data_IF_787495603863
#
_entry.id   IF_787495603863
#
_cell.length_a   1.000
_cell.length_b   1.000
_cell.length_c   1.000
_cell.angle_alpha   90.00
_cell.angle_beta   90.00
_cell.angle_gamma   90.00
#
_symmetry.space_group_name_H-M   'P 1'
#
loop_
_entity.id
_entity.type
_entity.pdbx_description
1 polymer ?
#
# COMPACT_ATOMS: atom_id res chain seq x y z
N UNK A 1 -69.81 33.30 -33.34
CA UNK A 1 -69.70 34.47 -33.18
C UNK A 1 -68.56 35.10 -32.27
N UNK A 2 -66.96 35.11 -32.59
CA UNK A 2 -65.68 35.81 -32.21
C UNK A 2 -64.62 35.12 -32.48
N UNK A 3 -64.16 35.68 -33.99
CA UNK A 3 -63.02 35.45 -33.89
C UNK A 3 -61.62 36.14 -33.37
N UNK A 4 -60.53 36.09 -32.13
CA UNK A 4 -59.50 36.82 -31.87
C UNK A 4 -58.45 37.48 -32.74
N UNK A 5 -58.97 38.92 -32.99
CA UNK A 5 -58.04 39.86 -33.86
C UNK A 5 -56.65 40.12 -33.17
N UNK A 6 -55.89 39.51 -34.15
CA UNK A 6 -54.04 39.74 -33.43
C UNK A 6 -53.44 38.92 -34.36
N UNK A 7 -53.04 39.49 -35.81
CA UNK A 7 -51.76 38.60 -36.45
C UNK A 7 -50.43 38.81 -36.19
N UNK A 8 -50.49 40.01 -36.12
CA UNK A 8 -48.96 40.40 -36.17
C UNK A 8 -47.73 40.32 -34.25
N UNK A 9 -49.07 40.47 -33.39
CA UNK A 9 -48.01 39.57 -32.76
C UNK A 9 -47.43 38.25 -32.61
N UNK A 10 -48.10 37.43 -32.91
CA UNK A 10 -47.39 36.20 -33.59
C UNK A 10 -46.56 36.12 -34.32
N UNK A 11 -46.29 36.79 -35.37
CA UNK A 11 -45.06 36.76 -36.34
C UNK A 11 -44.15 36.84 -35.42
N UNK A 12 -43.63 38.25 -34.96
CA UNK A 12 -42.71 38.47 -33.96
C UNK A 12 -42.47 37.52 -32.65
N UNK A 13 -43.11 36.94 -32.28
CA UNK A 13 -43.15 36.02 -31.17
C UNK A 13 -42.13 34.25 -31.98
N UNK A 14 -42.59 33.98 -33.15
CA UNK A 14 -42.23 33.15 -33.81
C UNK A 14 -40.95 33.00 -34.59
N UNK A 15 -40.10 34.60 -34.98
CA UNK A 15 -39.10 34.89 -35.71
C UNK A 15 -37.93 34.80 -34.35
N UNK A 16 -38.49 35.19 -33.09
CA UNK A 16 -37.65 35.19 -32.01
C UNK A 16 -37.10 33.90 -31.59
N UNK A 17 -38.08 33.00 -30.94
CA UNK A 17 -38.03 31.60 -30.71
C UNK A 17 -37.20 30.75 -31.98
N UNK A 18 -37.39 31.24 -32.96
CA UNK A 18 -36.14 30.29 -34.14
C UNK A 18 -35.03 30.84 -34.03
N UNK A 19 -34.89 32.30 -33.88
CA UNK A 19 -33.74 32.81 -33.73
C UNK A 19 -32.88 32.25 -32.19
N UNK A 20 -33.07 32.08 -31.37
CA UNK A 20 -33.34 31.74 -30.03
C UNK A 20 -32.53 30.35 -30.17
N UNK A 21 -33.67 29.32 -30.43
CA UNK A 21 -33.22 28.25 -30.64
C UNK A 21 -31.90 27.33 -31.65
N UNK A 22 -31.84 28.70 -32.66
CA UNK A 22 -30.86 28.68 -33.41
C UNK A 22 -29.29 28.86 -32.78
N UNK A 23 -29.27 29.99 -32.09
CA UNK A 23 -28.10 30.55 -31.34
C UNK A 23 -27.58 29.60 -30.18
N UNK A 24 -28.33 28.79 -29.18
CA UNK A 24 -28.34 27.82 -28.31
C UNK A 24 -27.86 26.33 -28.62
N UNK A 25 -28.12 26.23 -30.20
CA UNK A 25 -27.54 24.85 -30.55
C UNK A 25 -26.22 24.61 -31.28
N UNK A 26 -26.17 25.92 -32.01
CA UNK A 26 -24.61 26.68 -31.84
C UNK A 26 -23.60 26.91 -31.03
N UNK A 27 -23.84 27.49 -29.88
CA UNK A 27 -23.23 27.62 -28.62
C UNK A 27 -22.81 25.94 -27.93
N UNK A 28 -24.04 25.38 -27.82
CA UNK A 28 -23.95 23.83 -27.49
C UNK A 28 -23.00 22.92 -28.00
N UNK A 29 -22.70 23.06 -29.63
CA UNK A 29 -21.77 22.41 -30.22
C UNK A 29 -20.36 22.51 -30.25
N UNK A 30 -20.24 23.79 -30.20
CA UNK A 30 -19.00 24.17 -29.66
C UNK A 30 -18.15 24.21 -28.23
N UNK A 31 -18.91 23.51 -27.65
CA UNK A 31 -18.83 23.02 -25.82
C UNK A 31 -18.22 21.41 -25.93
N UNK A 32 -19.04 20.92 -26.96
CA UNK A 32 -18.57 19.33 -27.07
C UNK A 32 -17.45 19.56 -27.76
N UNK A 33 -16.76 20.26 -28.72
CA UNK A 33 -15.74 19.81 -29.63
C UNK A 33 -14.62 20.54 -29.07
N UNK A 34 -14.78 21.20 -28.20
CA UNK A 34 -13.43 21.72 -27.56
C UNK A 34 -12.99 21.19 -26.02
N UNK A 35 -13.50 20.00 -25.62
CA UNK A 35 -13.78 19.37 -24.25
C UNK A 35 -13.34 17.97 -24.34
N UNK A 36 -12.30 17.21 -25.47
CA UNK A 36 -12.15 16.02 -25.85
C UNK A 36 -11.41 15.39 -24.54
N UNK A 37 -11.91 15.99 -23.19
CA UNK A 37 -11.30 15.35 -22.21
C UNK A 37 -12.21 14.57 -20.70
N UNK A 38 -13.36 14.59 -20.64
CA UNK A 38 -13.93 13.86 -19.84
C UNK A 38 -14.66 12.62 -20.14
N UNK A 39 -15.21 12.00 -21.10
CA UNK A 39 -15.04 10.78 -21.27
C UNK A 39 -13.51 9.71 -21.52
N UNK A 40 -12.90 9.31 -20.97
CA UNK A 40 -11.76 8.60 -20.91
C UNK A 40 -11.24 7.82 -19.21
N UNK A 41 -11.68 8.09 -18.33
CA UNK A 41 -11.30 8.04 -17.33
C UNK A 41 -11.73 6.20 -16.66
N UNK A 42 -12.93 6.25 -16.77
CA UNK A 42 -13.44 4.77 -16.45
C UNK A 42 -13.22 3.37 -17.29
N UNK A 43 -12.30 3.90 -18.80
CA UNK A 43 -12.08 2.43 -19.52
C UNK A 43 -10.87 2.09 -19.04
N UNK A 44 -10.17 3.06 -18.64
CA UNK A 44 -8.20 2.58 -18.43
C UNK A 44 -8.18 1.65 -17.01
N UNK A 45 -8.84 1.88 -16.06
CA UNK A 45 -9.10 1.25 -14.89
C UNK A 45 -9.07 -0.39 -15.09
N UNK A 46 -9.98 -0.69 -15.89
CA UNK A 46 -9.88 -2.41 -16.27
C UNK A 46 -8.32 -2.85 -17.09
N UNK A 47 -7.71 -2.53 -17.61
CA UNK A 47 -6.66 -3.08 -18.21
C UNK A 47 -5.05 -3.22 -18.07
N UNK A 48 -4.70 -3.49 -15.94
CA UNK A 48 -4.20 -3.32 -15.75
C UNK A 48 -3.96 -4.67 -14.69
N UNK A 49 -4.67 -5.75 -14.89
CA UNK A 49 -4.34 -7.03 -14.11
C UNK A 49 -3.98 -7.71 -15.43
N UNK A 50 -2.53 -7.39 -15.32
CA UNK A 50 -1.46 -8.35 -16.01
C UNK A 50 -1.11 -9.14 -15.08
N UNK A 51 -1.83 -10.55 -15.05
CA UNK A 51 -1.30 -11.71 -14.56
C UNK A 51 0.37 -12.08 -14.72
N UNK A 52 1.08 -11.85 -14.50
CA UNK A 52 2.66 -11.72 -14.76
C UNK A 52 2.97 -13.41 -14.03
N UNK A 53 2.48 -14.09 -14.76
CA UNK A 53 3.15 -16.16 -14.14
C UNK A 53 4.36 -15.64 -13.65
N UNK A 54 4.89 -14.76 -12.55
CA UNK A 54 6.56 -15.06 -11.83
C UNK A 54 6.12 -16.51 -11.26
N UNK A 55 7.22 -17.23 -12.20
CA UNK A 55 7.68 -18.39 -11.55
C UNK A 55 8.11 -18.04 -10.21
N UNK A 56 8.44 -18.80 -8.88
CA UNK A 56 8.69 -18.56 -7.96
C UNK A 56 9.03 -20.39 -7.49
N UNK A 57 10.28 -20.54 -6.57
CA UNK A 57 11.06 -21.58 -6.66
C UNK A 57 10.63 -22.30 -5.13
N UNK A 58 9.85 -21.34 -4.12
CA UNK A 58 9.26 -21.51 -2.34
C UNK A 58 8.69 -20.47 -2.25
N UNK A 59 7.25 -21.19 -2.18
CA UNK A 59 5.99 -19.84 -1.25
C UNK A 59 6.15 -20.57 -0.18
N UNK A 60 6.22 -19.27 0.67
CA UNK A 60 6.25 -19.35 2.02
C UNK A 60 4.88 -18.97 2.60
N UNK A 61 3.98 -20.00 3.51
CA UNK A 61 2.60 -19.08 3.93
C UNK A 61 3.08 -18.78 5.47
N UNK A 62 2.73 -17.75 5.60
CA UNK A 62 2.59 -17.55 7.57
C UNK A 62 3.63 -16.22 7.74
N UNK A 63 3.20 -14.83 7.70
CA UNK A 63 3.92 -13.34 8.32
C UNK A 63 4.44 -14.20 9.79
N UNK A 64 4.95 -14.91 10.15
CA UNK A 64 4.87 -14.59 11.64
C UNK A 64 6.97 -14.69 11.30
N UNK A 65 7.37 -14.78 12.61
CA UNK A 65 8.78 -14.13 12.64
C UNK A 65 9.71 -15.83 12.15
N UNK A 66 8.75 -17.06 12.28
CA UNK A 66 9.51 -17.87 11.67
C UNK A 66 9.49 -18.40 10.23
N UNK A 67 8.18 -17.95 9.99
CA UNK A 67 8.17 -17.88 8.23
C UNK A 67 8.98 -17.06 7.46
N UNK A 68 9.30 -15.47 8.32
CA UNK A 68 10.10 -14.61 7.39
C UNK A 68 11.58 -15.23 7.53
N UNK A 69 12.05 -15.79 8.50
CA UNK A 69 13.17 -16.37 8.52
C UNK A 69 13.65 -17.84 7.49
N UNK A 70 12.11 -18.32 7.51
CA UNK A 70 12.35 -19.78 6.24
C UNK A 70 12.77 -18.96 5.11
N UNK A 71 11.87 -17.60 4.27
CA UNK A 71 11.75 -17.30 3.18
C UNK A 71 13.28 -16.85 3.34
N UNK A 72 13.72 -15.73 3.99
CA UNK A 72 15.19 -15.36 4.31
C UNK A 72 15.77 -16.15 4.14
N UNK A 73 16.22 -17.82 4.50
CA UNK A 73 17.37 -18.36 4.39
C UNK A 73 17.04 -19.38 2.76
N UNK A 74 16.06 -19.53 2.33
CA UNK A 74 15.87 -19.88 1.30
C UNK A 74 16.08 -18.59 0.27
N UNK A 75 16.10 -17.51 0.29
CA UNK A 75 16.56 -16.80 -0.18
C UNK A 75 17.93 -16.53 -0.67
N UNK A 76 18.59 -16.53 0.46
CA UNK A 76 20.20 -16.77 0.46
C UNK A 76 20.69 -17.79 0.20
N UNK A 77 19.67 -19.06 -0.29
CA UNK A 77 20.28 -20.22 -1.02
C UNK A 77 20.14 -19.97 -2.70
N UNK A 78 19.45 -18.78 -3.12
CA UNK A 78 18.82 -18.47 -4.54
C UNK A 78 18.11 -18.48 -5.06
N UNK A 79 16.93 -19.11 -3.83
CA UNK A 79 15.72 -19.06 -4.34
C UNK A 79 14.92 -18.22 -4.85
N UNK A 80 14.00 -17.75 -5.33
CA UNK A 80 13.07 -16.92 -5.61
C UNK A 80 11.90 -17.13 -5.18
N UNK A 81 12.03 -16.43 -4.21
CA UNK A 81 10.65 -16.76 -2.19
C UNK A 81 9.57 -15.55 -2.58
N UNK A 82 8.40 -16.48 -2.56
CA UNK A 82 7.23 -15.41 -2.24
C UNK A 82 6.87 -15.98 -0.54
N UNK A 83 6.75 -14.75 -0.33
CA UNK A 83 6.12 -14.98 1.14
C UNK A 83 5.00 -14.37 1.41
N UNK A 84 3.57 -15.25 1.37
CA UNK A 84 2.16 -15.09 1.72
C UNK A 84 2.02 -15.03 3.17
N UNK A 85 1.01 -13.54 3.80
CA UNK A 85 0.70 -13.51 5.11
C UNK A 85 -0.75 -12.42 4.31
N UNK A 86 -1.34 -13.17 5.47
CA UNK A 86 -2.92 -12.73 5.57
C UNK A 86 -2.83 -10.93 6.11
N UNK A 87 -2.14 -10.98 7.22
CA UNK A 87 -1.70 -10.04 8.18
C UNK A 87 -0.92 -8.53 7.84
N UNK A 88 -1.66 -7.38 8.12
CA UNK A 88 -0.98 -6.08 7.83
C UNK A 88 0.35 -6.27 8.16
N UNK A 89 1.03 -6.88 9.23
CA UNK A 89 2.51 -6.38 10.01
C UNK A 89 3.12 -7.99 9.94
N UNK A 90 3.99 -7.73 9.30
CA UNK A 90 4.93 -9.20 9.40
C UNK A 90 5.89 -9.38 10.89
N UNK A 91 5.85 -10.49 11.17
CA UNK A 91 6.76 -10.45 12.22
C UNK A 91 5.81 -11.57 13.66
N UNK A 92 4.55 -11.13 13.54
CA UNK A 92 3.76 -12.35 14.43
C UNK A 92 4.03 -11.50 16.38
N UNK A 93 4.24 -11.87 17.45
CA UNK A 93 4.12 -11.54 18.33
C UNK A 93 5.86 -10.82 18.56
N UNK A 94 6.82 -11.07 17.63
CA UNK A 94 8.15 -10.65 17.64
C UNK A 94 7.90 -9.22 17.30
N UNK A 95 7.04 -8.76 16.52
CA UNK A 95 6.79 -7.18 16.53
C UNK A 95 5.53 -6.47 16.50
N UNK A 96 4.64 -7.45 17.74
CA UNK A 96 3.62 -6.84 18.27
C UNK A 96 3.67 -6.48 19.40
N UNK A 97 5.49 -6.62 19.62
CA UNK A 97 5.75 -5.98 21.19
C UNK A 97 6.21 -6.97 22.19
N UNK A 98 5.76 -8.43 22.23
CA UNK A 98 6.95 -9.21 22.74
C UNK A 98 7.78 -10.02 22.63
N UNK A 99 8.86 -8.99 22.69
CA UNK A 99 10.51 -9.16 22.32
C UNK A 99 10.92 -9.77 23.56
N UNK A 100 10.57 -10.75 24.61
CA UNK A 100 11.11 -11.12 25.72
C UNK A 100 10.97 -12.99 24.95
N UNK A 101 12.22 -13.58 24.91
CA UNK A 101 12.22 -14.94 24.47
C UNK A 101 12.34 -15.57 25.74
N UNK A 102 12.00 -16.86 26.09
CA UNK A 102 12.58 -17.97 27.57
C UNK A 102 13.35 -18.30 26.78
N UNK A 103 14.69 -17.75 27.04
CA UNK A 103 16.28 -18.25 26.35
C UNK A 103 16.66 -18.96 28.09
N UNK A 104 16.67 -20.28 27.67
CA UNK A 104 17.79 -21.39 28.55
C UNK A 104 19.02 -20.61 28.25
N UNK A 105 19.88 -21.52 27.49
CA UNK A 105 21.19 -21.07 27.90
C UNK A 105 21.31 -20.40 26.38
N UNK A 106 21.93 -18.96 26.43
CA UNK A 106 22.01 -18.21 25.44
C UNK A 106 22.96 -19.04 24.44
N UNK A 107 23.88 -20.03 24.62
CA UNK A 107 24.78 -20.23 23.45
C UNK A 107 24.32 -21.20 22.53
N UNK A 108 23.18 -21.50 22.68
CA UNK A 108 22.15 -22.77 22.21
C UNK A 108 22.01 -21.53 20.89
N UNK A 109 21.67 -20.24 20.92
CA UNK A 109 21.12 -19.81 19.95
C UNK A 109 22.30 -19.14 18.91
N UNK A 110 21.80 -19.52 17.44
CA UNK A 110 22.76 -19.44 16.98
C UNK A 110 22.36 -19.16 15.40
N UNK A 111 23.37 -19.18 13.99
CA UNK A 111 22.16 -19.07 12.86
C UNK A 111 21.54 -17.81 12.49
N UNK A 112 20.67 -17.70 11.80
CA UNK A 112 19.91 -16.67 11.18
C UNK A 112 19.15 -15.82 12.80
N UNK A 113 18.91 -17.06 13.58
CA UNK A 113 18.11 -16.49 14.94
C UNK A 113 19.28 -15.28 15.98
N UNK A 114 20.24 -15.71 15.97
CA UNK A 114 21.34 -15.10 16.53
C UNK A 114 21.35 -13.63 15.58
N UNK A 115 21.47 -13.71 14.44
CA UNK A 115 22.12 -12.80 13.51
C UNK A 115 21.00 -11.85 13.75
N UNK A 116 19.60 -12.23 13.91
CA UNK A 116 18.05 -11.14 14.59
C UNK A 116 18.38 -10.59 15.48
N UNK A 117 18.50 -11.41 16.14
CA UNK A 117 18.80 -10.67 17.84
C UNK A 117 19.50 -9.91 17.87
N UNK A 118 21.01 -10.05 17.62
CA UNK A 118 22.36 -9.14 17.09
C UNK A 118 21.72 -7.77 16.36
N UNK A 119 21.74 -7.91 15.44
CA UNK A 119 20.56 -6.22 14.33
C UNK A 119 19.86 -5.95 15.62
N UNK A 120 18.92 -6.21 16.00
CA UNK A 120 18.23 -5.82 17.40
C UNK A 120 18.81 -4.60 18.35
N UNK A 121 19.64 -5.84 18.87
CA UNK A 121 20.85 -5.11 19.84
C UNK A 121 21.77 -4.00 19.11
N UNK A 122 22.06 -4.03 18.32
CA UNK A 122 22.66 -3.13 17.46
C UNK A 122 21.94 -1.60 17.06
N UNK A 123 20.58 -2.03 16.80
CA UNK A 123 19.23 -0.93 16.87
C UNK A 123 18.93 -0.20 17.71
N UNK A 124 19.22 -0.69 19.23
CA UNK A 124 18.63 -0.21 20.06
C UNK A 124 20.48 0.26 20.90
N UNK A 125 21.36 0.21 20.52
CA UNK A 125 22.53 0.55 20.97
C UNK A 125 22.23 2.30 20.73
N UNK A 126 21.77 2.85 19.64
CA UNK A 126 21.40 4.26 19.22
C UNK A 126 20.58 4.85 20.20
N UNK A 127 20.74 6.30 20.96
CA UNK A 127 20.22 6.87 21.53
C UNK A 127 18.38 7.42 20.96
N UNK A 128 18.75 7.92 19.47
CA UNK A 128 17.54 8.13 18.78
C UNK A 128 16.69 7.11 18.59
N UNK A 129 16.98 5.42 19.03
CA UNK A 129 15.89 4.61 18.70
C UNK A 129 14.86 4.45 19.90
N UNK A 130 15.23 5.34 20.78
CA UNK A 130 14.57 5.10 22.46
C UNK A 130 13.09 6.13 21.68
N UNK A 131 12.00 5.83 22.62
CA UNK A 131 10.62 6.43 22.62
C UNK A 131 10.16 6.26 23.83
N UNK A 132 10.18 5.80 24.82
CA UNK A 132 9.95 5.46 26.23
C UNK A 132 10.87 5.53 27.51
N UNK A 133 11.67 4.09 26.51
CA UNK A 133 12.77 3.35 27.66
C UNK A 133 13.84 4.73 27.32
N UNK A 134 15.15 3.84 28.16
CA UNK A 134 16.54 4.23 27.16
C UNK A 134 17.36 2.93 27.91
N UNK A 135 19.04 3.08 27.22
CA UNK A 135 19.63 2.41 27.22
C UNK A 135 20.03 1.52 28.05
N UNK A 136 20.35 2.11 29.53
CA UNK A 136 20.52 1.41 30.45
C UNK A 136 19.81 0.51 31.13
N UNK A 137 18.25 1.04 30.89
CA UNK A 137 17.16 0.10 31.08
C UNK A 137 17.19 -1.07 30.10
N UNK A 138 17.17 -1.01 28.94
CA UNK A 138 17.63 -1.66 28.49
C UNK A 138 18.51 -3.05 28.35
N UNK A 139 19.73 -2.40 28.64
CA UNK A 139 20.84 -3.24 28.77
C UNK A 139 21.08 -4.11 30.07
N UNK A 140 20.23 -3.85 31.45
CA UNK A 140 20.26 -4.11 32.70
C UNK A 140 19.25 -5.81 32.64
N UNK A 141 17.86 -5.34 32.00
CA UNK A 141 16.99 -6.51 31.37
C UNK A 141 17.54 -7.35 30.03
N UNK A 142 17.69 -6.83 29.10
CA UNK A 142 18.50 -7.71 28.07
C UNK A 142 19.93 -8.80 28.64
N UNK A 143 19.09 -10.14 28.32
CA UNK A 143 20.47 -11.04 28.76
C UNK A 143 21.04 -11.49 27.17
N UNK A 144 22.12 -10.63 27.52
CA UNK A 144 23.10 -10.23 25.92
C UNK A 144 23.45 -11.73 25.65
N UNK A 145 22.86 -12.30 24.52
CA UNK A 145 23.13 -13.35 23.72
C UNK A 145 24.87 -13.30 23.29
N UNK A 146 25.24 -11.93 23.39
CA UNK A 146 26.68 -10.91 23.00
C UNK A 146 27.29 -11.39 23.64
N UNK A 147 27.53 -11.32 25.05
CA UNK A 147 28.23 -11.45 25.71
C UNK A 147 29.37 -12.60 26.58
N UNK A 148 28.69 -13.77 25.58
CA UNK A 148 29.76 -14.91 25.50
C UNK A 148 31.01 -15.37 24.93
N UNK A 149 31.15 -14.93 23.86
CA UNK A 149 31.90 -14.78 22.69
C UNK A 149 32.93 -13.98 21.98
N UNK A 150 33.96 -12.82 22.57
CA UNK A 150 34.88 -12.45 21.68
C UNK A 150 35.67 -13.71 20.96
N UNK A 151 36.04 -12.86 19.73
CA UNK A 151 36.58 -14.33 19.24
C UNK A 151 37.89 -14.79 20.05
#
# INVERSE_FOLDING_TARGET
MNQPIYPSIQLKANLMIRAWLKSFFVLGLFLITAYPGFSRKNAQQNQQHQHHSDRYDVIVYGGTAAGVMAAIAASRMGAKVLLLSPDKHLGGVTTSGLGWTDIGNPVTIGGLARSFYHQIWLHYQKDSSWKVSNLTTYQKNCMVITKSRTP
#
